data_IF_301378365902
#
_entry.id   IF_301378365902
#
_cell.length_a   1.000
_cell.length_b   1.000
_cell.length_c   1.000
_cell.angle_alpha   90.00
_cell.angle_beta   90.00
_cell.angle_gamma   90.00
#
_symmetry.space_group_name_H-M   'P 1'
#
loop_
_entity.id
_entity.type
_entity.pdbx_description
1 polymer ?
#
# COMPACT_ATOMS: atom_id res chain seq x y z
N UNK A 1 -3.60 -7.78 39.68
CA UNK A 1 -2.41 -7.71 39.40
C UNK A 1 -2.26 -7.60 37.54
N UNK A 2 -1.82 -6.36 36.76
CA UNK A 2 -1.91 -6.49 35.27
C UNK A 2 -0.06 -6.33 35.30
N UNK A 3 0.14 -7.80 34.74
CA UNK A 3 1.23 -8.58 34.52
C UNK A 3 1.87 -7.99 32.84
N UNK A 4 0.71 -7.43 32.42
CA UNK A 4 1.64 -7.33 30.71
C UNK A 4 1.57 -6.18 30.19
N UNK A 5 1.86 -5.09 31.30
CA UNK A 5 2.13 -3.47 30.41
C UNK A 5 4.31 -3.79 30.37
N UNK A 6 4.71 -4.99 30.95
CA UNK A 6 6.30 -5.20 30.51
C UNK A 6 6.24 -6.17 29.40
N UNK A 7 5.42 -6.90 28.52
CA UNK A 7 5.75 -7.53 27.94
C UNK A 7 5.74 -7.11 26.26
N UNK A 8 6.10 -6.88 25.67
CA UNK A 8 6.28 -6.17 24.12
C UNK A 8 5.74 -6.89 22.99
N UNK A 9 6.17 -8.40 23.17
CA UNK A 9 5.76 -9.24 22.02
C UNK A 9 5.76 -10.72 22.89
N UNK A 10 4.99 -11.33 22.45
CA UNK A 10 4.67 -12.92 22.37
C UNK A 10 5.01 -13.47 21.08
N UNK A 11 5.66 -14.90 21.22
CA UNK A 11 5.90 -14.90 19.94
C UNK A 11 5.64 -16.85 20.38
N UNK A 12 4.00 -17.26 19.36
CA UNK A 12 3.49 -18.74 19.73
C UNK A 12 3.82 -19.54 18.39
N UNK A 13 4.64 -20.73 18.56
CA UNK A 13 5.12 -21.44 17.63
C UNK A 13 4.40 -22.16 16.97
N UNK A 14 3.68 -22.82 16.53
CA UNK A 14 2.51 -23.79 16.10
C UNK A 14 3.31 -25.13 15.72
N UNK A 15 3.01 -26.41 16.06
CA UNK A 15 3.40 -27.45 15.71
C UNK A 15 3.26 -27.68 13.96
N UNK A 16 3.38 -28.40 12.94
CA UNK A 16 3.03 -29.06 11.57
C UNK A 16 1.64 -28.73 11.71
N UNK A 17 0.63 -28.13 10.91
CA UNK A 17 -0.48 -28.68 10.85
C UNK A 17 -1.13 -28.14 9.48
N UNK A 18 -2.33 -28.82 9.13
CA UNK A 18 -3.21 -28.93 7.82
C UNK A 18 -3.54 -27.86 7.68
N UNK A 19 -4.06 -26.88 9.37
CA UNK A 19 -4.84 -25.28 9.25
C UNK A 19 -4.40 -24.52 8.31
N UNK A 20 -2.77 -24.53 8.48
CA UNK A 20 -2.15 -22.79 7.90
C UNK A 20 -1.05 -23.69 7.42
N UNK A 21 -0.34 -22.74 6.30
CA UNK A 21 0.45 -23.55 5.54
C UNK A 21 2.03 -23.20 6.25
N UNK A 22 2.26 -23.31 6.20
CA UNK A 22 4.00 -23.39 6.56
C UNK A 22 4.92 -21.87 6.45
N UNK A 23 5.39 -21.16 7.63
CA UNK A 23 6.05 -19.81 7.06
C UNK A 23 5.00 -19.07 6.99
N UNK A 24 3.44 -18.96 7.45
CA UNK A 24 2.53 -17.76 7.57
C UNK A 24 2.53 -17.40 8.72
N UNK A 25 2.70 -16.21 9.29
CA UNK A 25 2.67 -15.55 10.28
C UNK A 25 1.52 -14.57 10.31
N UNK A 26 0.94 -15.01 11.49
CA UNK A 26 -0.63 -14.09 12.32
C UNK A 26 0.32 -13.35 13.09
N UNK A 27 0.11 -12.16 12.83
CA UNK A 27 0.41 -11.31 13.95
C UNK A 27 -0.63 -10.23 14.79
N UNK A 28 -1.28 -10.79 15.31
CA UNK A 28 -2.39 -10.23 16.18
C UNK A 28 -2.52 -8.96 17.43
N UNK A 29 -2.56 -7.99 16.60
CA UNK A 29 -2.37 -6.80 16.77
C UNK A 29 -2.59 -5.92 18.01
N UNK A 30 -2.62 -5.89 19.14
CA UNK A 30 -3.84 -4.84 20.44
C UNK A 30 -4.46 -3.39 19.54
N UNK A 31 -5.77 -3.71 19.59
CA UNK A 31 -6.44 -3.06 18.72
C UNK A 31 -6.07 -1.01 18.67
N UNK A 32 -6.63 -0.79 17.82
CA UNK A 32 -6.26 0.64 17.62
C UNK A 32 -5.99 1.47 18.45
N UNK A 33 -4.80 1.77 18.73
CA UNK A 33 -4.88 2.61 20.12
C UNK A 33 -4.04 2.27 21.23
N UNK A 34 -2.55 1.53 20.79
CA UNK A 34 -1.81 1.39 21.32
C UNK A 34 -1.06 2.33 21.61
N UNK A 35 -0.67 2.37 23.57
CA UNK A 35 0.16 3.74 23.66
C UNK A 35 1.37 3.67 23.44
N UNK A 36 1.90 2.42 22.88
CA UNK A 36 3.39 2.29 21.56
C UNK A 36 3.18 2.91 20.61
N UNK A 37 3.82 3.51 20.08
CA UNK A 37 4.06 4.19 18.63
C UNK A 37 4.17 2.91 17.44
N UNK A 38 5.37 2.38 18.21
CA UNK A 38 6.20 1.10 16.93
C UNK A 38 4.97 0.09 17.20
N UNK A 39 4.40 -0.74 17.81
CA UNK A 39 3.13 -1.38 18.31
C UNK A 39 2.06 -0.63 17.32
N UNK A 40 1.46 0.02 17.61
CA UNK A 40 0.58 0.82 16.84
C UNK A 40 0.86 1.36 15.21
N UNK A 41 2.19 1.17 14.74
CA UNK A 41 2.15 1.26 13.48
C UNK A 41 2.49 -0.24 12.69
N UNK A 42 2.65 -1.49 13.38
CA UNK A 42 3.31 -2.34 12.99
C UNK A 42 2.43 -3.23 12.18
N UNK A 43 1.25 -3.16 12.28
CA UNK A 43 0.31 -3.35 10.85
C UNK A 43 0.68 -3.30 9.60
N UNK A 44 1.29 -1.42 9.12
CA UNK A 44 1.68 -1.00 8.35
C UNK A 44 2.66 -1.89 7.16
N UNK A 45 3.55 -2.68 7.86
CA UNK A 45 4.36 -3.53 7.46
C UNK A 45 4.36 -5.09 7.18
N UNK A 46 2.87 -5.32 7.57
CA UNK A 46 1.80 -6.95 6.80
C UNK A 46 1.84 -6.74 5.48
N UNK A 47 2.15 -8.06 4.99
CA UNK A 47 2.19 -8.59 3.65
C UNK A 47 0.38 -8.32 2.79
N UNK A 48 -0.60 -8.41 4.17
CA UNK A 48 -1.98 -8.84 4.15
C UNK A 48 -2.05 -8.24 5.39
N UNK A 49 -3.41 -6.91 4.99
CA UNK A 49 -3.55 -6.69 6.29
C UNK A 49 -5.86 -6.97 6.76
N UNK A 50 -6.20 -7.38 8.09
CA UNK A 50 -7.10 -8.39 8.34
C UNK A 50 -7.53 -7.48 8.94
N UNK A 51 -9.27 -6.90 8.74
CA UNK A 51 -9.89 -6.14 9.89
C UNK A 51 -11.33 -6.89 9.94
N UNK A 52 -10.92 -6.99 11.47
CA UNK A 52 -11.88 -7.78 11.95
C UNK A 52 -12.97 -6.94 12.79
N UNK A 53 -14.12 -7.59 12.68
CA UNK A 53 -15.08 -6.39 13.05
C UNK A 53 -16.59 -7.04 13.53
N UNK A 54 -17.28 -6.95 15.06
CA UNK A 54 -18.29 -7.52 14.99
C UNK A 54 -19.51 -7.08 14.46
N UNK A 55 -20.69 -8.06 14.19
CA UNK A 55 -21.37 -7.27 13.29
C UNK A 55 -22.24 -6.22 14.08
N UNK A 56 -22.39 -6.34 14.81
CA UNK A 56 -23.23 -5.50 15.67
C UNK A 56 -22.47 -3.77 15.74
N UNK A 57 -21.15 -3.97 15.34
CA UNK A 57 -20.48 -2.63 15.48
C UNK A 57 -20.53 -2.39 13.80
N UNK A 58 -20.85 -3.09 13.05
CA UNK A 58 -20.86 -2.85 11.51
C UNK A 58 -22.09 -1.73 11.25
N UNK A 59 -23.20 -2.12 11.94
CA UNK A 59 -24.61 -1.41 11.93
C UNK A 59 -24.93 0.01 12.78
N UNK A 60 -23.62 0.02 13.81
CA UNK A 60 -23.69 1.03 14.89
C UNK A 60 -22.33 1.90 14.55
N UNK A 61 -21.06 1.73 14.59
CA UNK A 61 -19.75 2.44 14.62
C UNK A 61 -19.03 2.61 13.58
N UNK A 62 -18.86 3.67 13.23
CA UNK A 62 -18.21 4.34 11.92
C UNK A 62 -16.93 3.90 12.31
N UNK A 63 -16.09 2.75 13.42
CA UNK A 63 -14.81 2.83 13.56
C UNK A 63 -13.78 1.67 12.76
N UNK A 64 -14.79 0.74 12.48
CA UNK A 64 -14.71 -0.33 11.08
C UNK A 64 -14.71 0.47 9.89
N UNK A 65 -15.35 1.49 9.47
CA UNK A 65 -15.32 2.09 8.09
C UNK A 65 -13.52 3.00 8.11
N UNK A 66 -13.33 3.46 9.40
CA UNK A 66 -12.22 4.25 9.74
C UNK A 66 -11.09 3.56 9.40
N UNK A 67 -10.63 2.38 9.53
CA UNK A 67 -9.82 1.17 9.89
C UNK A 67 -9.74 0.65 8.29
N UNK A 68 -11.29 0.24 7.14
CA UNK A 68 -11.19 0.26 5.83
C UNK A 68 -10.57 0.92 5.56
N UNK A 69 -10.59 2.39 5.63
CA UNK A 69 -10.26 3.54 4.67
C UNK A 69 -8.73 2.90 4.95
N UNK A 70 -7.91 3.26 6.62
CA UNK A 70 -6.31 3.44 6.77
C UNK A 70 -5.88 2.39 5.87
N UNK A 71 -6.55 0.84 5.75
CA UNK A 71 -5.82 -0.54 5.20
C UNK A 71 -5.80 0.18 3.74
N UNK A 72 -7.18 0.22 3.02
CA UNK A 72 -7.04 0.80 1.79
C UNK A 72 -6.05 2.13 1.33
N UNK A 73 -5.92 2.64 1.92
CA UNK A 73 -4.97 3.87 1.92
C UNK A 73 -3.16 3.04 1.78
N UNK A 74 -2.83 2.33 2.87
CA UNK A 74 -1.89 1.48 3.14
C UNK A 74 -1.65 0.82 1.62
N UNK A 75 -3.09 0.11 1.54
CA UNK A 75 -2.79 -0.71 0.27
C UNK A 75 -2.20 -0.21 -1.43
N UNK A 76 -2.82 0.96 -1.55
CA UNK A 76 -2.84 2.11 -2.14
C UNK A 76 -1.46 2.47 -2.25
N UNK A 77 -1.03 2.62 -1.39
CA UNK A 77 0.71 3.34 -0.98
C UNK A 77 1.55 2.31 -0.88
N UNK A 78 1.12 0.89 -1.04
CA UNK A 78 2.14 -0.17 -1.50
C UNK A 78 2.93 -0.66 -0.14
N UNK A 79 2.59 -0.40 0.96
CA UNK A 79 2.79 -1.21 2.13
C UNK A 79 2.38 -2.51 2.94
N UNK A 80 1.01 -2.93 1.64
CA UNK A 80 0.56 -4.29 1.73
C UNK A 80 0.28 -4.48 0.58
N UNK A 81 0.14 -6.08 0.05
CA UNK A 81 -0.36 -6.15 -0.95
C UNK A 81 -2.20 -6.72 -0.92
N UNK A 82 -2.41 -6.83 0.20
CA UNK A 82 -4.09 -7.65 0.19
C UNK A 82 -4.47 -6.82 1.16
N UNK A 83 -6.07 -7.11 1.35
CA UNK A 83 -6.37 -6.61 2.86
C UNK A 83 -8.02 -7.38 2.54
N UNK A 84 -8.48 -7.74 3.55
CA UNK A 84 -9.41 -8.68 4.13
C UNK A 84 -10.28 -8.41 5.22
N UNK A 85 -11.52 -8.25 4.64
CA UNK A 85 -12.52 -8.18 5.97
C UNK A 85 -13.26 -8.86 6.41
N UNK A 86 -13.36 -9.38 7.52
CA UNK A 86 -14.20 -10.17 8.54
C UNK A 86 -14.67 -9.64 9.46
N UNK A 87 -16.40 -10.07 8.71
CA UNK A 87 -17.23 -9.67 9.96
C UNK A 87 -17.83 -10.90 10.46
N UNK A 88 -17.07 -10.59 11.77
CA UNK A 88 -17.44 -11.84 13.41
C UNK A 88 -18.73 -11.77 13.73
N UNK A 89 -18.75 -12.67 14.46
CA UNK A 89 -19.94 -13.54 15.88
C UNK A 89 -21.43 -12.79 14.99
N UNK A 90 -21.69 -13.88 14.03
CA UNK A 90 -22.48 -13.25 12.86
C UNK A 90 -24.01 -14.34 13.59
N UNK A 91 -23.64 -15.13 14.53
CA UNK A 91 -24.34 -16.06 15.26
C UNK A 91 -25.18 -15.35 16.11
N UNK A 92 -24.97 -13.61 16.19
CA UNK A 92 -25.49 -12.83 17.14
C UNK A 92 -26.75 -12.22 16.36
N UNK A 93 -27.20 -12.26 15.08
CA UNK A 93 -27.68 -11.35 14.38
C UNK A 93 -29.62 -12.58 15.03
N UNK A 94 -30.31 -11.44 15.45
CA UNK A 94 -31.49 -11.74 16.24
C UNK A 94 -32.81 -11.63 15.29
N UNK A 95 -33.37 -12.96 15.13
CA UNK A 95 -34.90 -13.14 14.20
C UNK A 95 -35.89 -11.58 14.31
N UNK A 96 -35.85 -11.15 15.67
CA UNK A 96 -36.63 -9.84 15.95
C UNK A 96 -36.30 -8.64 14.65
N UNK A 97 -34.73 -8.51 15.25
CA UNK A 97 -34.71 -7.29 14.71
C UNK A 97 -34.28 -7.75 12.88
N UNK A 98 -34.30 -8.63 12.58
CA UNK A 98 -34.47 -9.35 10.83
C UNK A 98 -35.62 -9.06 10.30
N UNK A 99 -36.65 -9.53 10.66
CA UNK A 99 -37.60 -9.24 10.76
C UNK A 99 -38.36 -7.52 10.89
N UNK A 100 -37.96 -6.99 11.67
CA UNK A 100 -37.97 -4.99 11.76
C UNK A 100 -37.75 -4.42 10.21
N UNK A 101 -36.48 -5.03 10.04
CA UNK A 101 -35.38 -4.29 8.74
C UNK A 101 -36.38 -5.28 7.57
N UNK A 102 -37.05 -6.13 7.67
CA UNK A 102 -37.63 -6.70 6.31
C UNK A 102 -39.04 -7.21 6.78
N UNK A 103 -39.88 -6.36 6.42
CA UNK A 103 -41.10 -6.73 6.72
C UNK A 103 -42.10 -7.41 5.64
N UNK A 104 -41.23 -7.93 4.64
CA UNK A 104 -41.59 -8.96 3.83
C UNK A 104 -41.18 -10.48 4.32
N UNK A 105 -40.63 -10.29 5.21
CA UNK A 105 -40.02 -11.67 5.71
C UNK A 105 -41.12 -12.49 6.58
N UNK A 106 -41.09 -14.02 5.85
CA UNK A 106 -41.78 -14.48 6.78
C UNK A 106 -42.09 -14.35 8.04
N UNK A 107 -43.35 -14.47 8.49
CA UNK A 107 -43.36 -14.13 10.35
C UNK A 107 -42.51 -15.37 11.16
N UNK A 108 -42.09 -16.74 10.47
CA UNK A 108 -41.65 -17.76 11.25
C UNK A 108 -40.43 -18.17 10.26
N UNK A 109 -39.63 -16.81 10.48
CA UNK A 109 -38.16 -16.95 9.98
C UNK A 109 -37.28 -17.66 10.52
N UNK A 110 -36.59 -18.49 10.67
CA UNK A 110 -35.62 -19.48 11.22
C UNK A 110 -34.41 -18.27 11.78
N UNK A 111 -33.58 -18.45 12.35
CA UNK A 111 -32.68 -18.08 12.92
C UNK A 111 -31.24 -18.47 12.01
N UNK A 112 -31.66 -19.64 11.31
CA UNK A 112 -30.56 -19.85 10.53
C UNK A 112 -30.50 -18.93 9.36
N UNK A 113 -31.87 -18.53 8.49
CA UNK A 113 -32.06 -18.05 7.38
C UNK A 113 -32.04 -16.77 7.67
N UNK A 114 -32.41 -15.82 9.00
CA UNK A 114 -32.38 -14.45 9.58
C UNK A 114 -30.66 -14.22 8.83
N UNK A 115 -29.75 -15.08 9.82
CA UNK A 115 -28.43 -15.13 9.69
C UNK A 115 -27.80 -15.27 8.06
N UNK A 116 -28.59 -15.96 7.25
CA UNK A 116 -27.99 -16.49 6.09
C UNK A 116 -28.37 -15.53 5.14
N UNK A 117 -29.95 -14.56 5.41
CA UNK A 117 -30.13 -13.49 4.31
C UNK A 117 -29.32 -12.35 4.66
N UNK A 118 -29.00 -12.05 6.09
CA UNK A 118 -28.27 -10.45 6.47
C UNK A 118 -27.02 -11.06 5.73
N UNK A 119 -26.55 -12.25 5.75
CA UNK A 119 -25.53 -12.40 5.92
C UNK A 119 -25.20 -11.87 3.87
N UNK A 120 -25.79 -12.41 3.18
CA UNK A 120 -26.04 -11.86 1.76
C UNK A 120 -26.08 -10.10 1.60
N UNK A 121 -26.84 -10.11 1.81
CA UNK A 121 -26.79 -8.08 1.74
C UNK A 121 -25.93 -7.51 2.70
N UNK A 122 -24.92 -8.01 3.87
CA UNK A 122 -24.23 -7.19 4.33
C UNK A 122 -22.71 -7.70 3.21
N UNK A 123 -22.85 -8.76 2.74
CA UNK A 123 -21.85 -9.30 2.01
C UNK A 123 -21.50 -8.68 0.47
N UNK A 124 -22.86 -8.07 0.00
CA UNK A 124 -23.23 -7.24 -1.34
C UNK A 124 -22.98 -6.07 -1.17
N UNK A 125 -23.51 -5.66 -0.29
CA UNK A 125 -23.07 -3.98 0.31
C UNK A 125 -21.39 -3.63 0.30
N UNK A 126 -21.31 -4.43 1.18
CA UNK A 126 -19.62 -4.01 1.97
C UNK A 126 -18.73 -4.96 0.85
N UNK A 127 -19.35 -5.25 -0.03
CA UNK A 127 -18.25 -5.90 -1.00
C UNK A 127 -18.02 -4.77 -2.25
N UNK A 128 -19.49 -4.31 -2.32
CA UNK A 128 -19.24 -2.97 -3.19
C UNK A 128 -18.75 -2.25 -2.68
N UNK A 129 -19.07 -1.20 -1.77
CA UNK A 129 -17.82 -0.38 -1.33
C UNK A 129 -16.34 -0.45 -1.59
N UNK A 130 -15.79 -1.96 -1.06
CA UNK A 130 -14.74 -2.48 -1.29
C UNK A 130 -14.39 -2.72 -2.45
N UNK A 131 -15.19 -3.07 -3.79
CA UNK A 131 -15.18 -3.15 -4.72
C UNK A 131 -14.41 -1.58 -5.79
N UNK A 132 -15.33 -0.80 -5.57
CA UNK A 132 -15.10 0.18 -5.79
C UNK A 132 -14.02 1.02 -5.50
N UNK A 133 -13.67 0.98 -4.26
CA UNK A 133 -12.25 1.48 -3.60
C UNK A 133 -11.06 0.66 -4.26
N UNK A 134 -11.07 -0.49 -4.77
CA UNK A 134 -9.86 -1.99 -4.65
C UNK A 134 -10.57 -2.87 -5.74
N UNK A 135 -10.20 -2.52 -7.05
CA UNK A 135 -10.28 -3.68 -7.79
C UNK A 135 -9.88 -5.00 -7.98
N UNK A 136 -10.32 -5.46 -6.72
CA UNK A 136 -10.46 -6.66 -6.26
C UNK A 136 -11.30 -8.09 -5.77
N UNK A 137 -11.29 -8.98 -6.21
CA UNK A 137 -12.44 -10.25 -6.18
C UNK A 137 -12.47 -10.58 -4.35
N UNK A 138 -13.56 -10.49 -3.96
CA UNK A 138 -14.00 -11.71 -2.89
C UNK A 138 -12.85 -11.08 -1.52
N UNK A 139 -13.48 -9.35 -1.19
CA UNK A 139 -12.62 -9.41 0.04
C UNK A 139 -13.72 -9.21 1.60
N UNK A 140 -14.28 -9.93 1.22
CA UNK A 140 -15.38 -9.81 2.86
C UNK A 140 -15.95 -10.50 2.96
N UNK A 141 -15.47 -11.36 4.10
CA UNK A 141 -15.63 -13.06 4.88
C UNK A 141 -17.03 -12.37 6.07
N UNK A 142 -17.97 -12.95 6.16
CA UNK A 142 -18.80 -13.51 7.46
C UNK A 142 -18.82 -14.87 7.71
N UNK A 143 -18.55 -14.72 9.36
CA UNK A 143 -17.65 -15.78 9.77
C UNK A 143 -18.59 -15.46 11.22
N UNK A 144 -18.80 -16.88 12.00
CA UNK A 144 -19.24 -17.57 12.89
C UNK A 144 -18.02 -18.30 13.41
N UNK A 145 -17.22 -18.31 14.55
CA UNK A 145 -15.95 -18.57 15.30
C UNK A 145 -17.05 -19.71 16.08
N UNK A 146 -17.58 -19.37 16.39
CA UNK A 146 -18.34 -19.87 17.44
C UNK A 146 -19.54 -21.34 16.72
N UNK A 147 -19.79 -21.12 15.79
CA UNK A 147 -21.12 -22.19 15.32
C UNK A 147 -19.87 -22.85 14.55
N UNK A 148 -18.56 -22.12 13.89
CA UNK A 148 -18.06 -23.35 13.58
C UNK A 148 -17.33 -24.34 14.34
N UNK A 149 -16.61 -23.92 15.65
CA UNK A 149 -15.95 -25.10 16.68
C UNK A 149 -17.69 -26.05 17.21
N UNK A 150 -18.47 -25.42 17.87
CA UNK A 150 -19.47 -25.75 17.84
C UNK A 150 -20.51 -25.60 17.51
N UNK A 151 -21.22 -26.21 15.89
CA UNK A 151 -22.63 -26.47 15.43
C UNK A 151 -23.75 -26.39 16.26
N UNK A 152 -24.63 -25.32 16.31
CA UNK A 152 -25.63 -24.99 16.80
C UNK A 152 -27.24 -25.05 15.90
N UNK A 153 -26.49 -23.95 15.13
CA UNK A 153 -27.33 -22.63 13.99
C UNK A 153 -26.90 -23.26 12.64
N UNK A 154 -25.54 -23.03 12.59
CA UNK A 154 -25.03 -22.72 11.39
C UNK A 154 -24.09 -24.23 11.05
N UNK A 155 -24.25 -24.68 9.83
CA UNK A 155 -23.41 -25.44 9.34
C UNK A 155 -21.39 -25.61 9.06
N UNK A 156 -20.96 -25.56 9.28
CA UNK A 156 -19.65 -25.19 8.74
C UNK A 156 -19.31 -24.31 7.77
N UNK A 157 -19.71 -24.73 7.04
CA UNK A 157 -19.94 -24.26 5.27
C UNK A 157 -20.60 -23.22 5.31
N UNK A 158 -21.69 -22.95 6.13
CA UNK A 158 -22.63 -21.60 6.58
C UNK A 158 -21.62 -20.47 7.21
N UNK A 159 -20.67 -20.82 8.17
CA UNK A 159 -19.62 -19.75 8.70
C UNK A 159 -18.80 -19.22 7.85
N UNK A 160 -18.48 -19.79 6.88
CA UNK A 160 -17.57 -19.03 6.01
C UNK A 160 -16.03 -19.16 5.90
N UNK A 161 -15.79 -19.97 7.42
CA UNK A 161 -14.55 -20.10 8.01
C UNK A 161 -13.57 -20.87 7.40
N UNK A 162 -14.52 -22.06 6.31
CA UNK A 162 -13.55 -22.76 5.37
C UNK A 162 -13.26 -22.39 4.16
N UNK A 163 -14.26 -21.27 3.64
CA UNK A 163 -13.60 -19.94 2.33
C UNK A 163 -12.14 -18.97 3.11
N UNK A 164 -12.45 -18.54 4.07
CA UNK A 164 -11.77 -18.07 4.76
C UNK A 164 -10.05 -18.43 4.58
N UNK A 165 -10.25 -19.83 5.03
CA UNK A 165 -8.83 -20.65 5.13
C UNK A 165 -8.59 -20.72 3.75
N UNK A 166 -9.42 -20.67 2.98
CA UNK A 166 -8.74 -21.75 1.64
C UNK A 166 -8.19 -19.93 1.11
N UNK A 167 -9.03 -18.96 1.08
CA UNK A 167 -8.38 -17.45 0.75
C UNK A 167 -7.05 -17.19 1.55
N UNK A 168 -6.75 -17.64 2.75
CA UNK A 168 -5.46 -17.52 3.19
C UNK A 168 -4.43 -18.31 2.56
N UNK A 169 -4.61 -19.64 1.63
CA UNK A 169 -4.51 -20.44 0.80
C UNK A 169 -3.45 -19.91 -0.32
N UNK A 170 -4.54 -19.50 -0.75
CA UNK A 170 -4.40 -18.90 -1.84
C UNK A 170 -3.16 -18.07 -1.88
N UNK A 171 -3.56 -16.88 -0.92
CA UNK A 171 -2.27 -15.70 -0.90
C UNK A 171 -0.99 -16.08 -0.60
N UNK A 172 -0.97 -17.58 0.09
CA UNK A 172 0.02 -18.13 0.80
C UNK A 172 0.97 -18.45 -0.59
N UNK A 173 0.12 -19.45 -1.34
CA UNK A 173 0.92 -19.82 -3.29
C UNK A 173 0.93 -19.48 -3.98
N UNK A 174 0.00 -17.71 -3.90
CA UNK A 174 0.16 -16.93 -5.05
C UNK A 174 1.32 -16.64 -4.62
N UNK A 175 1.48 -15.57 -3.08
CA UNK A 175 2.85 -15.14 -3.24
C UNK A 175 4.28 -16.10 -3.29
N UNK A 176 4.00 -17.17 -2.60
CA UNK A 176 5.59 -17.97 -2.87
C UNK A 176 5.53 -18.36 -4.36
N UNK A 177 4.64 -18.65 -5.06
CA UNK A 177 4.53 -18.62 -6.63
C UNK A 177 5.67 -17.58 -7.47
N UNK A 178 5.27 -16.50 -6.68
CA UNK A 178 5.99 -15.41 -7.38
C UNK A 178 7.44 -15.02 -7.03
N UNK A 179 7.47 -15.53 -5.21
CA UNK A 179 8.92 -15.30 -5.27
C UNK A 179 9.69 -16.44 -5.75
N UNK A 180 8.94 -17.56 -5.49
CA UNK A 180 10.30 -18.79 -6.63
C UNK A 180 10.11 -18.40 -7.84
N UNK A 181 9.42 -17.64 -9.01
CA UNK A 181 9.25 -17.21 -10.23
C UNK A 181 10.60 -15.90 -10.29
N UNK A 182 10.60 -15.36 -9.33
CA UNK A 182 11.68 -14.38 -9.11
C UNK A 182 13.25 -14.84 -9.03
N UNK A 183 13.18 -15.53 -8.09
CA UNK A 183 14.41 -16.46 -7.45
C UNK A 183 15.11 -17.23 -9.28
N UNK A 184 14.02 -18.18 -9.81
CA UNK A 184 14.16 -19.04 -10.86
C UNK A 184 14.79 -17.60 -12.08
N UNK A 185 14.05 -16.68 -12.35
CA UNK A 185 14.25 -15.96 -13.46
C UNK A 185 15.75 -15.51 -13.27
N UNK A 186 16.24 -14.95 -12.22
CA UNK A 186 17.58 -14.76 -11.58
C UNK A 186 18.50 -15.37 -11.71
N UNK A 187 18.19 -16.55 -11.16
CA UNK A 187 19.51 -18.30 -11.43
C UNK A 187 18.80 -19.12 -13.23
N UNK A 188 17.94 -18.26 -13.92
CA UNK A 188 17.93 -18.46 -15.27
C UNK A 188 19.10 -17.94 -15.96
N UNK A 189 19.37 -16.46 -15.89
CA UNK A 189 20.05 -16.02 -15.89
C UNK A 189 21.16 -15.90 -15.98
N UNK A 190 22.06 -16.48 -14.52
CA UNK A 190 23.50 -16.93 -14.94
C UNK A 190 23.82 -18.02 -15.46
N UNK A 191 22.61 -18.78 -16.01
CA UNK A 191 23.17 -20.47 -16.49
C UNK A 191 22.86 -19.63 -18.12
N UNK A 192 22.21 -19.03 -18.84
CA UNK A 192 21.93 -18.18 -19.90
C UNK A 192 23.41 -17.61 -19.80
N UNK A 193 24.30 -16.81 -19.28
CA UNK A 193 25.45 -16.19 -19.23
C UNK A 193 26.72 -17.33 -19.41
N UNK A 194 26.18 -18.71 -18.96
CA UNK A 194 27.16 -19.46 -18.67
C UNK A 194 27.09 -20.05 -20.17
N UNK A 195 26.08 -20.47 -20.74
CA UNK A 195 25.67 -20.56 -21.63
C UNK A 195 26.51 -19.90 -23.30
N UNK A 196 26.46 -18.50 -22.52
CA UNK A 196 27.18 -17.44 -23.61
C UNK A 196 29.08 -17.69 -23.69
N UNK A 197 29.28 -17.97 -22.51
CA UNK A 197 30.86 -18.07 -22.65
C UNK A 197 30.72 -19.22 -23.06
N UNK A 198 30.53 -20.78 -22.91
CA UNK A 198 31.04 -21.74 -23.66
C UNK A 198 30.15 -21.55 -25.23
N UNK A 199 29.73 -20.78 -25.77
CA UNK A 199 29.56 -20.52 -26.75
C UNK A 199 30.22 -19.82 -27.75
N UNK A 200 30.82 -18.40 -26.95
CA UNK A 200 31.35 -17.92 -27.38
C UNK A 200 33.13 -18.76 -27.52
N UNK A 201 33.42 -19.06 -26.88
CA UNK A 201 34.83 -19.90 -26.85
C UNK A 201 35.15 -21.09 -28.34
N UNK A 202 34.01 -21.29 -28.67
CA UNK A 202 33.73 -22.22 -30.24
C UNK A 202 33.78 -21.18 -31.17
N UNK A 203 33.42 -20.03 -31.41
CA UNK A 203 33.46 -19.27 -32.61
C UNK A 203 33.28 -17.66 -32.35
N UNK A 204 34.80 -17.40 -32.12
CA UNK A 204 35.33 -15.75 -32.05
C UNK A 204 34.25 -14.70 -33.04
N UNK A 205 33.07 -13.83 -33.08
CA UNK A 205 32.38 -13.08 -33.48
C UNK A 205 33.01 -11.63 -33.89
N UNK A 206 32.75 -11.48 -35.12
CA UNK A 206 33.48 -10.04 -35.74
C UNK A 206 32.93 -8.71 -34.71
N UNK A 207 33.64 -7.72 -35.13
CA UNK A 207 33.74 -6.47 -34.16
C UNK A 207 32.40 -6.07 -34.35
N UNK A 208 31.60 -6.09 -32.95
CA UNK A 208 30.03 -5.95 -33.09
C UNK A 208 30.20 -3.86 -33.18
N UNK A 209 29.22 -3.45 -34.05
CA UNK A 209 28.89 -1.95 -34.23
C UNK A 209 27.85 -1.42 -32.67
N UNK A 210 29.09 -1.74 -31.30
CA UNK A 210 28.64 -1.45 -29.99
C UNK A 210 28.31 -0.03 -29.99
N UNK A 211 28.56 1.28 -30.82
CA UNK A 211 28.18 2.44 -30.47
C UNK A 211 26.63 3.12 -30.72
N UNK A 212 26.35 2.22 -31.71
CA UNK A 212 24.85 2.22 -32.32
C UNK A 212 24.12 1.57 -31.25
N UNK A 213 24.41 0.46 -30.80
CA UNK A 213 23.28 0.11 -29.59
C UNK A 213 23.92 0.67 -28.28
N UNK A 214 24.65 1.67 -27.69
CA UNK A 214 25.16 2.65 -26.87
C UNK A 214 24.24 3.94 -27.13
N UNK A 215 24.01 3.98 -28.41
CA UNK A 215 23.56 5.23 -28.87
C UNK A 215 21.59 4.86 -28.83
N UNK A 216 21.32 3.85 -29.23
CA UNK A 216 19.91 3.56 -29.21
C UNK A 216 19.59 3.65 -27.46
N UNK A 217 20.47 3.02 -26.82
CA UNK A 217 19.79 2.47 -25.34
C UNK A 217 20.14 4.02 -24.71
N UNK A 218 21.06 4.87 -25.02
CA UNK A 218 20.79 6.44 -24.80
C UNK A 218 19.77 7.28 -24.90
N UNK A 219 19.09 7.05 -26.17
CA UNK A 219 18.28 7.35 -26.89
C UNK A 219 16.57 7.26 -26.10
N UNK A 220 16.41 5.94 -25.75
CA UNK A 220 15.49 5.23 -24.43
C UNK A 220 15.72 6.08 -23.40
N UNK A 221 16.22 5.77 -23.04
CA UNK A 221 16.61 6.05 -21.16
C UNK A 221 16.24 7.49 -21.47
N UNK A 222 16.66 8.34 -22.02
CA UNK A 222 16.30 9.83 -22.56
C UNK A 222 14.81 10.04 -22.71
N UNK A 223 14.13 9.33 -23.44
CA UNK A 223 12.58 9.00 -24.19
C UNK A 223 11.49 8.80 -22.67
N UNK A 224 12.72 7.79 -22.06
CA UNK A 224 11.68 7.17 -20.81
C UNK A 224 11.77 8.19 -19.65
N UNK A 225 12.82 8.78 -19.57
CA UNK A 225 12.86 10.02 -18.50
C UNK A 225 12.03 11.28 -19.18
N UNK A 226 11.97 11.44 -20.03
CA UNK A 226 11.13 12.81 -20.61
C UNK A 226 9.48 12.13 -19.89
N UNK A 227 8.97 11.17 -20.54
CA UNK A 227 7.91 10.85 -20.67
C UNK A 227 7.60 10.66 -18.90
N UNK A 228 8.49 10.18 -18.18
CA UNK A 228 8.05 10.24 -16.72
C UNK A 228 8.01 11.07 -16.15
N UNK A 229 8.95 12.40 -16.34
CA UNK A 229 8.66 13.64 -16.03
C UNK A 229 7.36 14.71 -16.92
N UNK A 230 6.92 14.13 -18.03
CA UNK A 230 6.06 14.51 -18.39
C UNK A 230 4.69 14.51 -17.77
N UNK A 231 4.62 12.85 -17.63
CA UNK A 231 3.60 12.34 -16.70
C UNK A 231 3.49 12.61 -15.25
N UNK A 232 4.40 13.03 -14.23
CA UNK A 232 4.34 13.76 -13.24
C UNK A 232 3.96 15.12 -12.88
N UNK A 233 4.03 16.03 -14.11
CA UNK A 233 3.47 17.26 -14.10
C UNK A 233 2.47 17.20 -14.26
N UNK A 234 1.29 16.44 -14.97
CA UNK A 234 -0.03 16.11 -14.22
C UNK A 234 -0.31 16.34 -12.78
N UNK A 235 0.45 16.46 -12.45
CA UNK A 235 0.41 16.28 -10.79
C UNK A 235 0.29 17.54 -10.25
N UNK A 236 0.83 18.97 -10.83
CA UNK A 236 0.95 20.19 -10.43
C UNK A 236 -0.16 21.11 -10.58
N UNK A 237 -1.23 20.58 -10.93
CA UNK A 237 -2.70 21.42 -10.76
C UNK A 237 -3.11 20.84 -10.09
N UNK A 238 -3.68 19.25 -9.91
CA UNK A 238 -4.16 19.30 -8.27
C UNK A 238 -3.44 19.26 -7.13
N UNK A 239 -2.27 19.28 -6.92
CA UNK A 239 -1.19 19.82 -6.08
C UNK A 239 -1.44 21.34 -5.41
N UNK A 240 -1.69 22.40 -6.63
CA UNK A 240 -1.72 24.11 -6.13
C UNK A 240 -3.62 23.68 -5.98
N UNK A 241 -4.39 22.98 -6.17
CA UNK A 241 -5.82 23.23 -5.89
C UNK A 241 -5.69 22.57 -4.66
N UNK A 242 -5.23 21.13 -3.97
CA UNK A 242 -5.10 20.84 -2.84
C UNK A 242 -4.41 21.70 -1.53
N UNK A 243 -3.61 22.63 -2.47
CA UNK A 243 -2.85 23.82 -1.24
C UNK A 243 -3.98 24.42 -1.03
N UNK A 244 -4.67 25.10 -2.37
CA UNK A 244 -5.84 25.81 -2.07
C UNK A 244 -6.62 25.79 -1.48
N UNK A 245 -7.31 24.34 -1.38
CA UNK A 245 -8.02 23.37 -0.64
C UNK A 245 -8.15 23.17 0.92
N UNK A 246 -6.24 22.98 1.14
CA UNK A 246 -5.81 23.15 2.56
C UNK A 246 -6.03 24.26 3.49
N UNK A 247 -5.66 25.44 2.70
CA UNK A 247 -5.36 27.17 2.85
C UNK A 247 -7.09 26.95 3.54
N UNK A 248 -8.15 26.74 2.59
CA UNK A 248 -9.29 27.35 3.09
C UNK A 248 -10.33 26.34 3.74
N UNK A 249 -9.72 24.93 4.05
CA UNK A 249 -10.20 23.98 5.10
C UNK A 249 -9.68 23.80 6.12
N UNK A 250 -8.48 24.07 6.54
CA UNK A 250 -7.29 23.69 7.73
C UNK A 250 -8.24 24.22 8.65
N UNK A 251 -8.65 25.30 9.70
CA UNK A 251 -9.25 25.98 10.55
C UNK A 251 -10.47 25.31 10.57
N UNK A 252 -11.36 25.10 9.83
CA UNK A 252 -12.37 24.58 10.31
C UNK A 252 -12.32 22.92 10.44
N UNK A 253 -11.10 21.99 9.39
CA UNK A 253 -10.77 20.90 9.85
C UNK A 253 -10.76 20.50 11.39
N UNK A 254 -9.44 21.27 11.73
CA UNK A 254 -9.01 21.84 12.92
C UNK A 254 -9.63 22.03 14.30
N UNK A 255 -11.03 22.63 13.79
CA UNK A 255 -12.28 22.99 14.91
C UNK A 255 -13.20 21.88 14.74
N UNK A 256 -13.60 21.19 13.85
CA UNK A 256 -14.23 19.79 14.14
C UNK A 256 -13.56 18.74 14.28
N UNK A 257 -12.09 18.85 14.38
CA UNK A 257 -11.19 17.45 15.16
C UNK A 257 -11.55 18.05 16.84
N UNK A 258 -11.61 19.60 17.03
CA UNK A 258 -11.48 19.76 18.43
C UNK A 258 -13.16 19.71 19.12
N UNK A 259 -13.94 19.64 18.47
CA UNK A 259 -15.51 19.68 18.62
C UNK A 259 -15.91 18.18 18.95
N UNK A 260 -15.56 17.13 18.61
CA UNK A 260 -15.19 15.60 18.96
C UNK A 260 -14.92 15.90 20.69
N UNK A 261 -14.63 16.58 21.19
CA UNK A 261 -14.28 16.86 22.50
C UNK A 261 -14.96 17.75 23.46
N UNK A 262 -15.82 18.46 22.53
CA UNK A 262 -16.60 19.70 23.21
C UNK A 262 -17.18 19.69 24.64
N UNK A 263 -17.75 17.98 24.76
CA UNK A 263 -18.84 17.55 25.84
C UNK A 263 -17.97 17.19 26.87
N UNK A 264 -16.74 17.04 26.60
CA UNK A 264 -16.07 16.02 27.48
C UNK A 264 -14.77 16.28 28.36
N UNK A 265 -15.18 16.23 29.14
CA UNK A 265 -14.33 17.14 30.78
C UNK A 265 -12.71 16.47 30.34
N UNK A 266 -12.63 15.10 29.41
CA UNK A 266 -11.16 14.64 28.88
C UNK A 266 -10.83 14.66 27.84
N UNK A 267 -11.09 15.61 27.45
CA UNK A 267 -10.91 15.80 25.56
C UNK A 267 -9.35 16.22 25.71
N UNK A 268 -8.91 17.34 26.69
CA UNK A 268 -7.96 18.29 26.66
C UNK A 268 -6.32 17.06 26.74
N UNK A 269 -6.70 16.30 27.73
CA UNK A 269 -5.99 15.31 27.84
C UNK A 269 -5.37 14.58 27.29
N UNK A 270 -6.30 14.36 25.95
CA UNK A 270 -6.29 13.16 24.52
C UNK A 270 -5.51 14.38 23.86
N UNK A 271 -6.03 15.54 23.51
CA UNK A 271 -4.82 16.16 22.79
C UNK A 271 -3.60 17.00 23.09
N UNK A 272 -3.21 16.85 24.98
CA UNK A 272 -1.83 16.98 25.01
C UNK A 272 -0.96 15.65 24.43
N UNK A 273 -1.79 14.28 25.05
CA UNK A 273 -1.06 13.41 24.66
C UNK A 273 -0.81 13.58 23.09
N UNK A 274 -1.66 13.99 22.03
CA UNK A 274 -1.32 14.11 20.81
C UNK A 274 -0.32 14.31 20.64
N UNK A 275 0.05 15.64 21.06
CA UNK A 275 1.08 16.89 20.83
C UNK A 275 2.10 16.26 21.58
N UNK A 276 2.41 15.26 22.74
CA UNK A 276 3.47 14.65 22.84
C UNK A 276 4.08 13.51 22.17
N UNK A 277 3.16 13.09 21.06
CA UNK A 277 3.03 12.26 20.14
C UNK A 277 3.03 12.90 18.61
N UNK A 278 3.93 14.14 18.56
CA UNK A 278 3.67 14.72 17.48
C UNK A 278 2.35 14.65 16.41
N UNK A 279 1.74 14.98 16.99
CA UNK A 279 0.06 15.18 16.66
C UNK A 279 -0.72 13.95 16.55
N UNK A 280 -0.32 12.84 16.89
CA UNK A 280 -0.71 11.52 16.48
C UNK A 280 -0.99 10.88 18.31
N UNK A 281 -2.54 10.62 18.43
CA UNK A 281 -2.61 9.62 19.31
C UNK A 281 -3.80 8.73 18.74
N UNK A 282 -4.10 7.82 20.34
CA UNK A 282 -5.49 7.05 20.08
C UNK A 282 -5.82 6.95 21.33
N UNK A 283 -7.21 7.20 21.91
CA UNK A 283 -7.79 7.42 22.81
C UNK A 283 -8.83 6.02 22.94
N UNK A 284 -9.20 5.20 23.86
CA UNK A 284 -10.46 4.68 24.20
C UNK A 284 -11.89 5.22 23.88
N UNK A 285 -11.61 6.42 24.15
CA UNK A 285 -13.02 7.23 24.03
C UNK A 285 -12.68 8.07 22.29
N UNK A 286 -12.43 8.54 21.82
CA UNK A 286 -12.13 9.76 20.85
C UNK A 286 -11.69 8.63 19.53
N UNK A 287 -11.36 7.59 19.78
CA UNK A 287 -10.44 6.65 18.26
C UNK A 287 -9.23 7.70 18.19
N UNK A 288 -8.46 7.04 16.85
CA UNK A 288 -7.31 7.59 16.45
C UNK A 288 -7.42 9.68 16.18
N UNK A 289 -6.65 10.63 17.26
CA UNK A 289 -6.50 11.40 16.62
C UNK A 289 -5.20 11.67 15.71
N UNK A 290 -5.27 12.45 14.31
CA UNK A 290 -3.90 12.50 14.32
C UNK A 290 -4.64 13.97 12.85
N UNK A 291 -3.68 14.70 13.52
CA UNK A 291 -3.59 16.38 13.29
C UNK A 291 -3.13 16.82 11.87
N UNK A 292 -2.18 15.59 11.39
CA UNK A 292 -0.80 15.80 10.81
C UNK A 292 -2.08 14.84 9.06
N UNK A 293 -2.45 14.06 9.30
CA UNK A 293 -3.85 13.22 8.20
C UNK A 293 -4.86 14.50 8.53
N UNK A 294 -5.36 15.22 8.95
CA UNK A 294 -6.57 15.56 9.27
C UNK A 294 -5.90 16.92 8.29
N UNK A 295 -5.21 17.47 8.44
CA UNK A 295 -4.43 18.81 7.53
C UNK A 295 -3.78 18.49 6.35
N UNK A 296 -3.31 17.54 5.64
CA UNK A 296 -3.07 16.35 4.55
C UNK A 296 -4.41 16.18 3.69
N UNK A 297 -5.73 16.18 4.28
CA UNK A 297 -6.78 15.07 3.82
C UNK A 297 -7.38 15.78 2.81
N UNK A 298 -7.13 17.35 2.54
CA UNK A 298 -8.01 18.45 1.47
C UNK A 298 -6.74 17.87 0.15
N UNK A 299 -5.54 17.52 0.40
CA UNK A 299 -4.76 17.87 -0.39
C UNK A 299 -4.45 16.67 -1.21
N UNK A 300 -4.74 15.55 -0.22
CA UNK A 300 -4.69 13.65 -0.59
C UNK A 300 -6.55 13.56 -1.98
N UNK A 301 -7.42 14.75 -1.12
CA UNK A 301 -8.73 14.22 -2.00
C UNK A 301 -8.22 14.79 -2.98
N UNK A 302 -7.49 15.67 -3.40
CA UNK A 302 -7.65 16.40 -4.81
C UNK A 302 -6.31 15.51 -5.48
N UNK A 303 -5.41 14.71 -5.20
CA UNK A 303 -4.35 14.56 -6.26
C UNK A 303 -4.67 12.83 -6.31
N UNK A 304 -5.39 12.20 -5.30
CA UNK A 304 -6.06 11.15 -4.93
C UNK A 304 -6.36 9.92 -6.30
N UNK A 305 -6.93 10.78 -7.15
CA UNK A 305 -7.38 10.47 -8.77
C UNK A 305 -5.94 10.27 -9.39
N UNK A 306 -5.52 11.63 -9.80
CA UNK A 306 -4.29 11.59 -10.00
C UNK A 306 -2.93 10.38 -10.31
N UNK A 307 -2.64 11.04 -8.40
CA UNK A 307 -1.51 10.10 -8.16
C UNK A 307 -2.13 8.11 -8.44
N UNK A 308 -3.44 7.99 -8.33
CA UNK A 308 -3.71 6.25 -8.72
C UNK A 308 -3.47 6.69 -10.17
N UNK A 309 -3.79 6.96 -11.07
CA UNK A 309 -3.38 6.92 -12.56
C UNK A 309 -1.88 6.91 -12.91
N UNK A 310 -1.34 7.28 -12.39
CA UNK A 310 0.48 7.43 -12.76
C UNK A 310 1.03 5.98 -12.39
N UNK A 311 0.41 5.74 -10.91
CA UNK A 311 1.11 4.47 -10.33
C UNK A 311 0.25 3.03 -10.91
N UNK A 312 -0.72 3.33 -11.50
CA UNK A 312 -1.49 2.10 -11.93
C UNK A 312 -0.84 1.18 -12.58
N UNK A 313 -1.26 0.01 -12.24
CA UNK A 313 -0.29 -1.60 -13.00
C UNK A 313 -1.52 -2.46 -13.85
N UNK A 314 -3.19 -1.55 -13.69
CA UNK A 314 -3.76 -2.71 -14.50
C UNK A 314 -4.96 -1.67 -15.05
N UNK A 315 -5.44 -2.09 -16.16
CA UNK A 315 -6.53 -0.81 -17.18
C UNK A 315 -5.37 0.45 -17.11
N UNK A 316 -4.01 0.23 -17.75
CA UNK A 316 -3.11 1.34 -17.93
C UNK A 316 -3.83 2.37 -18.67
N UNK A 317 -3.55 3.65 -18.44
CA UNK A 317 -3.84 5.07 -18.63
C UNK A 317 -2.98 5.72 -19.61
N UNK A 318 -3.11 6.35 -20.45
CA UNK A 318 -2.10 7.74 -21.00
C UNK A 318 -0.67 8.32 -20.03
N UNK A 319 -1.39 7.98 -18.67
CA UNK A 319 -0.46 8.59 -17.61
C UNK A 319 0.28 7.53 -16.79
N UNK A 320 -0.24 6.25 -16.75
CA UNK A 320 0.55 4.70 -16.26
C UNK A 320 1.98 5.15 -16.40
N UNK A 321 2.62 5.22 -15.54
CA UNK A 321 4.16 5.33 -15.69
C UNK A 321 4.47 3.70 -16.20
N UNK A 322 3.54 2.28 -15.26
CA UNK A 322 4.08 1.35 -16.31
C UNK A 322 3.83 0.85 -17.50
N UNK A 323 3.04 1.79 -18.68
CA UNK A 323 2.74 1.89 -19.93
C UNK A 323 4.28 2.21 -20.58
N UNK A 324 5.19 3.45 -19.93
CA UNK A 324 6.24 3.54 -20.52
C UNK A 324 7.48 2.90 -20.23
N UNK A 325 7.50 1.76 -18.89
CA UNK A 325 7.93 1.08 -18.52
C UNK A 325 8.04 -0.26 -19.33
N UNK A 326 6.98 -0.88 -19.81
CA UNK A 326 6.34 -1.16 -20.95
C UNK A 326 7.16 -1.40 -22.07
N UNK A 327 6.27 -0.12 -22.59
CA UNK A 327 7.21 -0.14 -24.13
C UNK A 327 8.81 0.23 -23.99
N UNK A 328 9.41 0.32 -22.76
CA UNK A 328 10.75 1.09 -22.97
C UNK A 328 11.31 -0.47 -23.04
N UNK A 329 10.31 -1.54 -22.35
CA UNK A 329 11.54 -3.22 -21.94
C UNK A 329 11.06 -3.57 -23.68
N UNK A 330 9.82 -3.15 -24.11
CA UNK A 330 9.52 -4.03 -25.45
C UNK A 330 9.95 -3.76 -26.66
N UNK A 331 10.75 -2.29 -27.02
CA UNK A 331 11.53 -1.43 -27.18
C UNK A 331 12.92 -1.53 -27.63
N UNK A 332 13.21 -2.06 -26.49
CA UNK A 332 15.02 -2.29 -26.25
C UNK A 332 15.12 -4.04 -26.29
N UNK A 333 13.80 -5.37 -26.47
CA UNK A 333 13.98 -6.54 -26.46
C UNK A 333 14.19 -6.74 -28.40
N UNK A 334 12.66 -5.79 -28.72
CA UNK A 334 12.67 -5.63 -30.24
C UNK A 334 14.23 -5.07 -30.99
N UNK A 335 14.67 -4.29 -30.24
CA UNK A 335 16.53 -4.05 -31.05
C UNK A 335 17.26 -4.56 -30.90
N UNK A 336 17.49 -5.97 -29.78
CA UNK A 336 18.16 -6.88 -29.18
C UNK A 336 17.98 -7.98 -30.46
N UNK A 337 16.84 -8.04 -30.84
CA UNK A 337 16.17 -9.17 -31.89
C UNK A 337 16.35 -9.08 -32.87
N UNK A 338 16.58 -7.50 -33.63
CA UNK A 338 16.88 -6.95 -34.56
C UNK A 338 18.42 -7.04 -35.16
N UNK A 339 18.50 -6.63 -33.98
CA UNK A 339 20.72 -6.77 -33.70
C UNK A 339 21.28 -7.70 -34.32
N UNK A 340 20.61 -8.85 -33.34
CA UNK A 340 20.87 -10.47 -33.23
C UNK A 340 20.54 -10.97 -34.65
N UNK A 341 19.39 -10.75 -35.65
CA UNK A 341 19.36 -11.08 -36.90
C UNK A 341 20.73 -10.28 -37.91
N UNK A 342 20.61 -8.80 -37.85
CA UNK A 342 21.97 -8.52 -38.37
C UNK A 342 22.91 -9.26 -38.54
N UNK A 343 23.83 -9.91 -37.18
CA UNK A 343 25.09 -9.81 -36.52
C UNK A 343 25.06 -11.37 -36.44
N UNK A 344 24.36 -12.05 -36.63
CA UNK A 344 24.10 -13.65 -36.60
C UNK A 344 24.50 -13.99 -35.11
N UNK A 345 24.09 -13.19 -34.13
CA UNK A 345 24.41 -13.36 -32.67
C UNK A 345 23.84 -14.81 -32.21
N UNK A 346 24.21 -15.78 -31.75
CA UNK A 346 23.57 -16.69 -31.38
C UNK A 346 22.55 -16.79 -30.54
N UNK A 347 21.71 -17.72 -30.19
CA UNK A 347 20.58 -17.48 -29.60
C UNK A 347 20.89 -17.63 -27.94
N UNK A 348 21.83 -17.93 -27.13
CA UNK A 348 22.09 -17.89 -26.14
C UNK A 348 22.33 -16.51 -25.47
N UNK A 349 23.18 -15.69 -26.14
CA UNK A 349 23.38 -14.67 -26.13
C UNK A 349 22.08 -13.45 -26.16
N UNK A 350 20.94 -13.91 -27.53
CA UNK A 350 19.69 -12.48 -27.26
C UNK A 350 19.12 -13.09 -26.16
N UNK A 351 19.21 -14.68 -25.40
CA UNK A 351 18.31 -15.11 -24.68
C UNK A 351 18.74 -14.32 -23.39
N UNK A 352 20.09 -14.16 -23.43
CA UNK A 352 20.77 -13.74 -21.62
C UNK A 352 20.58 -12.01 -21.94
N UNK A 353 20.59 -11.41 -23.61
CA UNK A 353 19.87 -10.31 -23.42
C UNK A 353 18.79 -9.97 -22.71
N UNK A 354 17.45 -10.51 -23.50
CA UNK A 354 15.97 -10.22 -23.13
C UNK A 354 16.02 -10.83 -21.21
N UNK A 355 16.44 -11.99 -20.75
CA UNK A 355 16.38 -12.10 -19.84
C UNK A 355 16.99 -11.15 -18.60
N UNK A 356 17.90 -10.71 -18.95
CA UNK A 356 18.65 -9.26 -17.94
C UNK A 356 18.09 -8.13 -18.11
N UNK A 357 17.41 -7.94 -19.24
CA UNK A 357 16.77 -6.88 -19.25
C UNK A 357 15.03 -7.20 -18.48
N UNK A 358 14.66 -8.39 -18.54
CA UNK A 358 13.55 -8.95 -17.66
C UNK A 358 13.75 -8.59 -15.96
N UNK A 359 15.19 -8.74 -15.80
CA UNK A 359 15.88 -8.41 -14.57
C UNK A 359 15.69 -7.00 -13.78
N UNK A 360 16.73 -6.41 -14.76
CA UNK A 360 16.47 -4.89 -14.50
C UNK A 360 15.20 -4.47 -14.12
N UNK A 361 14.28 -4.78 -15.11
CA UNK A 361 13.10 -3.80 -15.52
C UNK A 361 12.26 -4.27 -13.82
N UNK A 362 12.25 -5.45 -13.65
CA UNK A 362 11.57 -5.83 -11.82
C UNK A 362 12.70 -5.13 -10.95
N UNK A 363 13.52 -4.95 -11.20
CA UNK A 363 14.57 -4.10 -9.73
C UNK A 363 13.95 -2.61 -10.21
N UNK A 364 13.99 -1.93 -10.90
CA UNK A 364 12.80 -0.61 -11.28
C UNK A 364 11.93 -0.82 -11.03
N UNK A 365 10.96 -1.69 -11.26
CA UNK A 365 9.66 -1.71 -10.85
C UNK A 365 9.38 -1.63 -9.01
N UNK A 366 10.54 -2.20 -8.35
CA UNK A 366 10.61 -2.54 -7.21
C UNK A 366 10.57 -1.02 -6.33
N UNK A 367 12.11 -0.27 -6.84
CA UNK A 367 12.59 1.23 -6.70
C UNK A 367 11.10 2.08 -6.95
N UNK A 368 10.45 1.85 -8.05
CA UNK A 368 8.91 2.71 -7.94
C UNK A 368 8.24 2.45 -7.24
N UNK A 369 7.87 1.86 -6.53
CA UNK A 369 6.64 1.12 -5.15
C UNK A 369 7.43 1.84 -4.08
N UNK A 370 9.24 1.81 -4.18
CA UNK A 370 8.99 2.89 -2.76
C UNK A 370 9.56 3.60 -2.82
N UNK A 371 9.47 4.24 -4.18
CA UNK A 371 9.14 6.13 -4.24
C UNK A 371 7.88 6.62 -4.29
N UNK A 372 7.05 5.28 -4.30
CA UNK A 372 5.39 6.32 -4.35
C UNK A 372 5.26 6.12 -3.47
N UNK A 373 5.49 5.08 -2.16
CA UNK A 373 5.45 4.88 -1.11
C UNK A 373 6.30 6.50 -0.28
N UNK A 374 7.31 6.78 -0.43
CA UNK A 374 7.71 8.08 0.29
C UNK A 374 7.25 9.48 -0.29
N UNK A 375 6.68 9.25 -1.58
CA UNK A 375 6.24 10.40 -2.31
C UNK A 375 4.53 10.61 -1.34
N UNK A 376 3.83 9.83 -1.09
CA UNK A 376 2.95 9.74 -0.61
C UNK A 376 2.34 10.04 1.13
N UNK A 377 4.10 9.71 1.40
CA UNK A 377 4.02 9.80 3.30
C UNK A 377 4.69 11.28 3.55
N UNK A 378 5.73 11.54 2.81
CA UNK A 378 6.20 12.85 2.55
C UNK A 378 5.52 14.26 3.40
N UNK A 379 4.04 14.07 2.76
CA UNK A 379 2.85 15.14 2.93
C UNK A 379 2.40 15.54 4.38
N UNK A 380 2.32 13.87 4.90
CA UNK A 380 2.03 14.08 6.21
C UNK A 380 3.46 14.40 7.29
N UNK A 381 4.39 13.94 6.69
CA UNK A 381 5.71 14.00 7.27
C UNK A 381 6.31 15.29 7.80
N UNK A 382 6.05 16.07 6.60
CA UNK A 382 6.41 17.58 6.26
C UNK A 382 5.67 18.32 7.47
N UNK A 383 4.25 17.93 7.13
CA UNK A 383 3.49 19.14 8.17
C UNK A 383 4.03 18.28 10.06
N UNK A 384 4.18 17.58 10.14
CA UNK A 384 4.39 17.06 11.30
C UNK A 384 5.81 18.14 11.34
N UNK A 385 6.99 18.24 10.62
CA UNK A 385 7.84 18.51 11.05
C UNK A 385 7.65 19.96 11.00
N UNK A 386 7.10 20.65 10.88
CA UNK A 386 6.55 21.73 10.26
C UNK A 386 5.78 22.62 12.09
N UNK A 387 5.06 21.74 12.33
CA UNK A 387 4.05 21.83 13.50
C UNK A 387 4.61 20.87 14.63
N UNK A 388 6.32 20.58 14.56
CA UNK A 388 7.03 19.91 16.20
C UNK A 388 7.20 21.38 16.65
N UNK A 389 7.62 22.52 16.62
CA UNK A 389 7.59 23.44 17.52
C UNK A 389 6.27 23.57 18.12
N UNK A 390 5.41 23.33 17.42
CA UNK A 390 3.76 23.52 17.81
C UNK A 390 3.98 22.35 19.19
N UNK A 391 3.92 21.29 18.85
CA UNK A 391 4.03 20.21 19.66
C UNK A 391 5.10 20.19 20.64
N UNK A 392 6.06 20.65 20.94
CA UNK A 392 7.34 20.59 22.05
C UNK A 392 6.69 21.64 22.89
N UNK A 393 6.23 22.67 22.66
CA UNK A 393 6.01 24.26 23.23
C UNK A 393 4.77 23.80 24.09
N UNK A 394 4.49 22.84 24.88
CA UNK A 394 3.10 22.46 25.10
C UNK A 394 2.87 21.86 26.79
N UNK A 395 3.12 22.73 27.72
CA UNK A 395 2.85 22.25 29.02
C UNK A 395 2.29 23.19 29.90
N UNK A 396 1.53 24.57 29.08
CA UNK A 396 0.51 25.21 29.39
C UNK A 396 -1.01 24.78 29.56
N UNK A 397 -1.64 26.11 30.09
CA UNK A 397 -2.68 25.87 30.82
C UNK A 397 -3.92 25.97 29.93
N UNK A 398 -5.16 25.82 30.27
CA UNK A 398 -6.53 25.36 28.92
C UNK A 398 -7.20 26.90 28.28
N UNK A 399 -6.81 27.83 28.62
CA UNK A 399 -7.43 29.05 27.93
C UNK A 399 -6.56 29.38 26.63
N UNK A 400 -5.46 28.89 26.12
CA UNK A 400 -4.90 28.93 25.25
C UNK A 400 -5.22 28.61 23.73
N UNK A 401 -5.75 27.34 23.80
CA UNK A 401 -6.46 26.40 22.50
C UNK A 401 -6.73 27.23 21.45
N UNK A 402 -7.51 28.33 21.33
CA UNK A 402 -8.24 28.24 20.20
C UNK A 402 -7.14 29.93 19.56
N UNK A 403 -6.36 30.51 20.63
CA UNK A 403 -5.32 31.26 20.37
C UNK A 403 -4.53 30.28 19.22
N UNK A 404 -4.20 29.14 19.73
CA UNK A 404 -2.99 28.05 19.53
C UNK A 404 -3.44 27.11 18.25
N UNK A 405 -4.78 26.94 18.20
CA UNK A 405 -5.41 26.96 16.63
C UNK A 405 -4.93 27.58 15.61
N UNK A 406 -5.41 28.97 16.12
CA UNK A 406 -5.02 30.31 15.23
C UNK A 406 -3.83 30.53 14.63
N UNK A 407 -2.78 29.98 15.44
CA UNK A 407 -1.30 29.88 15.59
C UNK A 407 -0.66 28.59 14.32
N UNK A 408 -1.39 27.60 14.34
CA UNK A 408 -1.11 26.80 13.79
C UNK A 408 -0.79 26.49 12.49
N UNK A 409 -2.82 27.49 12.19
CA UNK A 409 -3.34 28.03 11.22
C UNK A 409 -2.57 28.88 10.38
N UNK A 410 -1.95 30.03 10.86
CA UNK A 410 -1.15 30.98 10.58
C UNK A 410 0.11 30.44 9.96
N UNK A 411 0.54 29.54 10.53
CA UNK A 411 2.26 28.73 10.24
C UNK A 411 2.12 27.70 9.15
N UNK A 412 0.84 27.55 9.35
CA UNK A 412 0.47 26.48 7.85
C UNK A 412 0.49 27.67 6.55
N UNK A 413 -0.48 28.13 7.16
CA UNK A 413 -0.66 29.25 5.63
C UNK A 413 0.76 29.90 5.20
N UNK A 414 1.46 30.07 5.55
CA UNK A 414 2.69 30.78 5.43
C UNK A 414 4.05 29.64 4.57
N UNK A 415 4.13 28.49 5.23
CA UNK A 415 4.63 27.65 4.98
C UNK A 415 4.29 26.74 4.01
N UNK A 416 3.29 26.48 4.13
CA UNK A 416 2.61 25.39 2.95
C UNK A 416 3.31 25.21 1.70
N UNK A 417 3.15 26.87 0.80
CA UNK A 417 3.88 26.81 -0.20
C UNK A 417 5.35 26.34 -1.24
N UNK A 418 6.03 26.98 0.29
CA UNK A 418 7.81 26.23 -0.02
C UNK A 418 7.58 24.63 0.58
N UNK A 419 6.94 24.18 1.26
CA UNK A 419 6.51 22.79 1.75
C UNK A 419 6.22 21.53 0.66
N UNK A 420 5.27 22.04 -0.19
CA UNK A 420 5.03 21.74 -1.60
C UNK A 420 6.03 21.43 -2.64
N UNK A 421 6.94 22.67 -2.67
CA UNK A 421 8.23 22.75 -3.51
C UNK A 421 8.96 21.40 -3.11
N UNK A 422 9.32 21.58 -1.77
CA UNK A 422 10.11 20.41 -0.90
C UNK A 422 10.02 18.75 -1.11
N UNK A 423 8.83 18.75 -1.10
CA UNK A 423 7.84 17.91 -0.93
C UNK A 423 7.80 16.97 -2.24
N UNK A 424 7.45 17.34 -3.58
CA UNK A 424 7.13 17.32 -4.80
C UNK A 424 8.61 17.34 -5.90
N UNK A 425 9.64 18.58 -5.12
CA UNK A 425 10.93 18.61 -5.94
C UNK A 425 11.65 16.39 -5.94
N UNK A 426 11.13 16.52 -4.39
CA UNK A 426 11.76 14.81 -4.56
C UNK A 426 11.15 13.86 -5.54
N UNK A 427 10.55 14.46 -7.07
CA UNK A 427 10.49 13.60 -8.40
C UNK A 427 11.82 14.01 -8.99
N UNK A 428 13.02 15.05 -8.53
CA UNK A 428 14.21 14.73 -8.88
C UNK A 428 15.02 13.83 -8.26
N UNK A 429 14.97 13.11 -7.27
CA UNK A 429 15.39 11.90 -6.49
C UNK A 429 14.46 10.54 -7.09
N UNK A 430 13.71 10.96 -8.21
CA UNK A 430 13.28 9.36 -9.11
C UNK A 430 14.08 9.59 -9.71
N UNK A 431 14.70 10.56 -10.38
CA UNK A 431 15.55 10.32 -11.44
C UNK A 431 16.79 10.07 -10.99
N UNK A 432 16.85 10.59 -10.43
CA UNK A 432 18.60 10.60 -9.22
C UNK A 432 18.72 9.18 -8.74
N UNK A 433 17.58 8.40 -8.61
CA UNK A 433 17.44 7.29 -7.26
C UNK A 433 17.36 6.26 -8.82
N UNK A 434 18.01 6.42 -10.10
CA UNK A 434 18.29 5.53 -11.33
C UNK A 434 19.68 5.22 -11.22
N UNK A 435 20.70 5.63 -10.36
CA UNK A 435 22.10 5.41 -10.26
C UNK A 435 22.39 3.62 -10.27
N UNK A 436 21.33 2.74 -10.15
CA UNK A 436 21.67 1.20 -10.17
C UNK A 436 20.84 1.31 -12.12
N UNK A 437 20.06 1.99 -12.36
CA UNK A 437 20.28 1.98 -13.83
C UNK A 437 20.85 2.19 -15.20
N UNK A 438 21.99 3.15 -14.14
CA UNK A 438 23.24 3.81 -14.56
C UNK A 438 24.66 2.81 -14.20
N UNK A 439 24.23 1.96 -13.06
CA UNK A 439 24.91 1.04 -12.24
C UNK A 439 25.10 0.17 -12.99
N UNK A 440 23.95 -0.56 -13.21
CA UNK A 440 23.48 -1.59 -14.15
C UNK A 440 23.29 -1.44 -15.65
N UNK A 441 23.27 -0.59 -16.16
CA UNK A 441 24.23 -0.18 -18.01
C UNK A 441 25.33 -0.33 -17.33
N UNK A 442 26.55 0.19 -16.66
CA UNK A 442 27.70 -0.47 -16.29
C UNK A 442 28.24 -1.35 -15.71
N UNK A 443 27.06 -2.30 -15.45
CA UNK A 443 27.46 -3.70 -15.12
C UNK A 443 26.94 -4.28 -16.18
N UNK A 444 26.01 -4.38 -17.09
CA UNK A 444 25.82 -5.01 -17.98
C UNK A 444 27.05 -4.08 -19.39
N UNK A 445 27.49 -2.91 -19.50
CA UNK A 445 28.64 -2.38 -19.92
C UNK A 445 30.37 -2.89 -19.55
N UNK A 446 29.80 -3.29 -17.99
CA UNK A 446 31.28 -4.30 -17.54
C UNK A 446 30.95 -5.58 -17.89
N UNK A 447 30.09 -5.95 -18.12
CA UNK A 447 29.78 -7.41 -18.06
C UNK A 447 30.12 -7.63 -20.09
N UNK A 448 29.63 -6.64 -20.60
CA UNK A 448 29.82 -6.52 -22.05
C UNK A 448 31.38 -6.45 -22.69
N UNK A 449 32.04 -5.47 -21.26
CA UNK A 449 33.56 -5.21 -21.50
C UNK A 449 34.14 -6.39 -20.89
N UNK A 450 33.61 -7.49 -19.84
CA UNK A 450 34.29 -8.58 -19.70
C UNK A 450 34.39 -9.93 -20.42
N UNK A 451 32.86 -9.47 -21.40
CA UNK A 451 32.85 -10.59 -22.38
C UNK A 451 34.38 -9.98 -23.83
N UNK A 452 34.64 -8.41 -23.32
CA UNK A 452 36.08 -8.31 -24.13
C UNK A 452 37.12 -8.44 -23.73
N UNK A 453 37.46 -8.96 -22.28
CA UNK A 453 38.58 -9.58 -21.91
C UNK A 453 38.45 -10.96 -21.94
N UNK A 454 37.26 -11.58 -22.49
CA UNK A 454 37.12 -12.91 -23.42
C UNK A 454 37.81 -13.28 -24.50
N UNK A 455 37.95 -12.50 -25.19
CA UNK A 455 38.83 -12.77 -26.45
C UNK A 455 40.05 -13.23 -26.13
#
# INVERSE_FOLDING_TARGET
MRLWPLIKQVRVTLPPSNLVPEGVIFVDIPGTGDANKKRDEMWKECTSIWIIAEVERVFGAKAHEIMVQEAIKACQVGKCSDITFVITKMDMINEDEYRRDHPGASSNVSKRDAILGMKQELKTKKTRTLREKMKKQELVFLVSAKEYWSPTVLSKEDTEILRLRAHIKKLYLDMRRSQLQDYMKEILVVFSLVDVYHSTQLSPNPSVRKDELDEFMSEKIQALKKNSEATFAHMDLPLIQGVKSARTKHKRNIEKLFMQGKTSTGFHRTLKAACVRKGVYVSRVFNRIDINSCLAEPIYAEIRVMFANIFRKQALTRTSLQRFTDEFSKEVKDKFNDFGRITNLNGSKLKFLEQETDVIMRALEREIVLKKKAIYESLELTIQTILSPCYEGRTGSPDNFVFEAEQMTTKLSKDFPSMLGVVFCQNDQLMGALPDFQEECQEIQTLLRRLRLLD
#
